data_IF_898136425527
#
_entry.id   IF_898136425527
#
_cell.length_a   1.000
_cell.length_b   1.000
_cell.length_c   1.000
_cell.angle_alpha   90.00
_cell.angle_beta   90.00
_cell.angle_gamma   90.00
#
_symmetry.space_group_name_H-M   'P 1'
#
loop_
_entity.id
_entity.type
_entity.pdbx_description
1 polymer ?
#
# COMPACT_ATOMS: atom_id res chain seq x y z
N UNK A 1 -0.88 17.93 1.05
CA UNK A 1 -0.01 16.89 0.50
C UNK A 1 -0.92 16.98 -0.95
N UNK A 2 0.13 16.48 -2.39
CA UNK A 2 -0.66 16.76 -3.15
C UNK A 2 -1.46 15.23 -3.43
N UNK A 3 -2.39 15.51 -3.01
CA UNK A 3 -3.72 14.41 -2.90
C UNK A 3 -3.62 14.41 -4.44
N UNK A 4 -3.65 14.21 -5.25
CA UNK A 4 -3.42 13.81 -7.04
C UNK A 4 -4.04 15.29 -7.70
N UNK A 5 -3.25 15.77 -7.22
CA UNK A 5 -3.23 17.04 -8.27
C UNK A 5 -2.83 16.85 -9.46
N UNK A 6 -3.26 17.86 -10.51
CA UNK A 6 -2.51 18.09 -11.57
C UNK A 6 -1.15 18.96 -11.78
N UNK A 7 -0.17 18.20 -12.42
CA UNK A 7 1.00 18.74 -12.68
C UNK A 7 0.82 19.87 -14.00
N UNK A 8 1.37 20.78 -13.50
CA UNK A 8 1.05 22.24 -14.98
C UNK A 8 1.80 21.56 -15.97
N UNK A 9 0.84 21.83 -16.94
CA UNK A 9 0.98 21.48 -17.94
C UNK A 9 0.27 19.94 -18.93
N UNK A 10 0.38 19.21 -17.93
CA UNK A 10 -0.30 17.85 -18.01
C UNK A 10 -1.05 17.16 -17.29
N UNK A 11 -1.96 16.11 -17.70
CA UNK A 11 -2.68 15.17 -17.88
C UNK A 11 -1.84 14.43 -15.96
N UNK A 12 -0.97 14.69 -16.13
CA UNK A 12 -0.45 13.66 -15.29
C UNK A 12 -0.80 14.01 -13.33
N UNK A 13 -0.99 13.47 -12.73
CA UNK A 13 -1.50 13.69 -10.93
C UNK A 13 -0.45 13.94 -9.87
N UNK A 14 -0.12 14.04 -9.28
CA UNK A 14 1.31 14.32 -8.32
C UNK A 14 0.84 13.32 -7.26
N UNK A 15 1.41 12.07 -6.49
CA UNK A 15 1.23 11.69 -5.95
C UNK A 15 2.23 12.09 -4.75
N UNK A 16 2.16 12.49 -3.96
CA UNK A 16 2.51 12.88 -2.45
C UNK A 16 3.59 11.22 -1.90
N UNK A 17 4.67 12.16 -1.71
CA UNK A 17 5.56 10.76 -1.12
C UNK A 17 5.35 9.99 0.63
N UNK A 18 4.08 11.06 0.93
CA UNK A 18 3.60 10.45 2.23
C UNK A 18 1.98 9.99 2.00
N UNK A 19 1.73 9.86 0.97
CA UNK A 19 0.73 9.46 0.49
C UNK A 19 1.05 7.77 0.12
N UNK A 20 2.42 7.65 -0.62
CA UNK A 20 2.81 6.58 -0.75
C UNK A 20 3.31 5.81 0.42
N UNK A 21 4.08 6.65 1.34
CA UNK A 21 4.33 5.62 2.59
C UNK A 21 3.23 5.21 3.48
N UNK A 22 1.87 5.96 3.61
CA UNK A 22 1.37 5.44 4.62
C UNK A 22 0.23 4.00 3.85
N UNK A 23 0.34 4.00 2.53
CA UNK A 23 -0.19 2.99 2.07
C UNK A 23 1.12 2.17 2.37
N UNK A 24 2.35 1.89 2.13
CA UNK A 24 3.58 1.22 2.16
C UNK A 24 3.20 0.49 3.62
N UNK A 25 2.93 1.43 4.77
CA UNK A 25 3.27 1.15 6.37
C UNK A 25 1.78 0.12 6.36
N UNK A 26 0.57 0.40 6.29
CA UNK A 26 -0.67 -0.19 6.03
C UNK A 26 -0.40 -1.90 5.93
N UNK A 27 0.08 -2.10 4.41
CA UNK A 27 0.23 -3.18 3.78
C UNK A 27 0.97 -4.29 4.98
N UNK A 28 2.83 -3.01 4.85
CA UNK A 28 3.50 -4.40 5.51
C UNK A 28 3.35 -4.61 7.09
N UNK A 29 2.33 -3.78 8.02
CA UNK A 29 2.19 -4.03 9.05
C UNK A 29 1.33 -5.12 8.70
N UNK A 30 0.17 -5.48 7.78
CA UNK A 30 -1.11 -6.23 7.82
C UNK A 30 -0.30 -7.62 7.46
N UNK A 31 1.21 -7.59 6.47
CA UNK A 31 2.02 -8.97 5.88
C UNK A 31 2.42 -9.39 7.15
N UNK A 32 2.82 -8.50 8.72
CA UNK A 32 3.56 -8.72 9.29
C UNK A 32 3.03 -9.48 10.87
N UNK A 33 1.21 -8.88 10.85
CA UNK A 33 0.96 -9.85 11.48
C UNK A 33 -0.07 -11.03 10.86
N UNK A 34 -0.10 -11.34 9.52
CA UNK A 34 -0.45 -12.21 9.16
C UNK A 34 0.88 -13.63 9.34
N UNK A 35 2.18 -12.88 8.96
CA UNK A 35 3.51 -13.64 9.26
C UNK A 35 2.68 -14.15 10.67
N UNK A 36 3.07 -13.40 11.85
CA UNK A 36 2.92 -14.28 12.68
C UNK A 36 2.24 -15.00 13.41
N UNK A 37 0.46 -14.73 12.87
CA UNK A 37 -0.28 -15.24 13.27
C UNK A 37 -0.54 -16.60 12.63
N UNK A 38 0.54 -17.08 11.42
CA UNK A 38 0.22 -18.26 10.52
C UNK A 38 0.23 -19.20 11.29
N UNK A 39 -0.12 -20.64 10.83
CA UNK A 39 0.25 -21.99 12.06
C UNK A 39 1.38 -22.29 11.60
N UNK A 40 1.84 -21.78 10.19
CA UNK A 40 3.15 -22.40 9.60
C UNK A 40 3.92 -20.98 9.16
N UNK A 41 5.19 -21.33 8.92
CA UNK A 41 5.97 -20.35 8.39
C UNK A 41 5.55 -19.91 6.63
N UNK A 42 5.07 -18.62 6.48
CA UNK A 42 4.55 -18.18 5.04
C UNK A 42 5.41 -17.60 5.14
N UNK A 43 5.62 -17.41 3.49
CA UNK A 43 6.52 -16.17 2.68
C UNK A 43 5.95 -15.72 1.97
N UNK A 44 5.59 -14.56 2.08
CA UNK A 44 5.16 -13.59 1.40
C UNK A 44 5.61 -12.63 0.68
N UNK A 45 5.34 -12.47 -0.85
CA UNK A 45 6.13 -11.76 -2.13
C UNK A 45 5.10 -10.56 -2.58
N UNK A 46 5.58 -10.16 -3.53
CA UNK A 46 4.73 -9.30 -4.63
C UNK A 46 3.51 -9.20 -4.48
N UNK A 47 3.10 -10.68 -5.08
CA UNK A 47 1.87 -10.55 -5.24
C UNK A 47 0.79 -10.53 -4.39
N UNK A 48 1.14 -11.04 -3.16
CA UNK A 48 0.38 -10.94 -1.68
C UNK A 48 0.87 -9.58 -1.01
N UNK A 49 1.99 -8.98 -1.66
CA UNK A 49 1.74 -7.50 -0.73
C UNK A 49 0.64 -6.57 -1.95
N UNK A 50 0.83 -6.84 -2.98
CA UNK A 50 -0.02 -6.25 -4.24
C UNK A 50 -1.98 -6.77 -3.32
N UNK A 51 -2.23 -7.52 -3.21
CA UNK A 51 -3.54 -8.19 -3.17
C UNK A 51 -3.95 -7.11 -1.46
N UNK A 52 -3.02 -7.15 -0.91
CA UNK A 52 -3.24 -6.31 1.03
C UNK A 52 -3.42 -5.03 0.19
N UNK A 53 -2.62 -4.43 -0.35
CA UNK A 53 -2.34 -2.63 -0.91
C UNK A 53 -4.10 -2.71 -1.62
N UNK A 54 -4.90 -3.78 -2.43
CA UNK A 54 -6.14 -3.52 -2.82
C UNK A 54 -7.01 -3.14 -1.81
N UNK A 55 -6.72 -4.40 -0.70
CA UNK A 55 -7.64 -4.44 0.53
C UNK A 55 -7.56 -2.78 1.51
N UNK A 56 -6.25 -2.52 1.34
CA UNK A 56 -6.65 -1.48 1.94
C UNK A 56 -7.05 0.00 1.35
N UNK A 57 -7.09 -0.24 -0.10
CA UNK A 57 -8.08 0.64 -0.60
C UNK A 57 -9.20 0.51 -0.56
N UNK A 58 -9.85 -0.58 -0.42
CA UNK A 58 -11.13 -0.59 -0.54
C UNK A 58 -11.90 -0.56 0.97
N UNK A 59 -11.03 -0.26 2.23
CA UNK A 59 -11.46 0.31 3.33
C UNK A 59 -11.56 1.87 3.74
N UNK A 60 -10.84 2.64 2.65
CA UNK A 60 -10.67 3.56 2.85
C UNK A 60 -11.84 4.43 1.70
#
# INVERSE_FOLDING_TARGET
MDSGKLLPGSRAVGIGALAIGNVKYQVQHRLLVRMRGAEKPVYLSFPEALAVAREVLAET
#
